data_IF_327267744373
#
_entry.id   IF_327267744373
#
_cell.length_a   1.000
_cell.length_b   1.000
_cell.length_c   1.000
_cell.angle_alpha   90.00
_cell.angle_beta   90.00
_cell.angle_gamma   90.00
#
_symmetry.space_group_name_H-M   'P 1'
#
loop_
_entity.id
_entity.type
_entity.pdbx_description
1 polymer ?
#
# COMPACT_ATOMS: atom_id res chain seq x y z
N UNK A 1 0.34 -6.78 -8.27
CA UNK A 1 1.41 -5.50 -7.43
C UNK A 1 1.52 -6.18 -6.31
N UNK A 2 2.79 -6.51 -5.49
CA UNK A 2 2.70 -6.45 -3.96
C UNK A 2 3.21 -5.25 -3.27
N UNK A 3 2.18 -5.31 -2.01
CA UNK A 3 2.37 -4.59 -1.15
C UNK A 3 3.45 -5.33 0.25
N UNK A 4 4.34 -5.07 0.45
CA UNK A 4 5.18 -5.00 1.35
C UNK A 4 5.16 -4.19 2.42
N UNK A 5 4.75 -4.51 3.48
CA UNK A 5 4.04 -3.65 4.43
C UNK A 5 5.73 -3.62 5.41
N UNK A 6 6.51 -2.16 5.11
CA UNK A 6 7.91 -2.52 5.56
C UNK A 6 8.04 -2.37 7.40
N UNK A 7 6.50 -1.97 8.08
CA UNK A 7 6.38 -1.37 8.81
C UNK A 7 5.38 -0.69 9.27
N UNK A 8 4.52 -1.37 11.13
CA UNK A 8 3.05 -1.17 11.02
C UNK A 8 3.01 0.29 11.73
N UNK A 9 3.92 1.13 12.10
CA UNK A 9 3.76 2.45 12.42
C UNK A 9 3.39 3.74 11.18
N UNK A 10 2.91 4.56 12.18
CA UNK A 10 2.46 5.67 11.52
C UNK A 10 2.70 6.69 12.34
N UNK A 11 2.62 7.96 11.91
CA UNK A 11 2.75 9.13 12.44
C UNK A 11 1.48 10.16 12.33
N UNK A 12 0.57 9.26 12.02
CA UNK A 12 -0.67 9.94 11.56
C UNK A 12 -1.58 9.35 12.52
N UNK A 13 -3.14 10.12 12.49
CA UNK A 13 -4.17 9.29 13.42
C UNK A 13 -5.78 9.12 11.50
N UNK A 14 -5.47 9.52 10.69
CA UNK A 14 -6.13 9.19 9.78
C UNK A 14 -7.48 8.48 9.87
N UNK A 15 -8.72 9.22 9.98
CA UNK A 15 -9.95 8.88 10.00
C UNK A 15 -9.90 7.52 9.62
N UNK A 16 -9.58 7.41 8.25
CA UNK A 16 -9.82 6.01 7.18
C UNK A 16 -8.38 4.81 7.68
N UNK A 17 -7.84 4.51 8.20
CA UNK A 17 -6.88 3.93 8.15
C UNK A 17 -7.26 2.07 7.78
N UNK A 18 -7.19 2.05 7.19
CA UNK A 18 -7.22 0.22 7.02
C UNK A 18 -6.48 -0.45 8.28
N UNK A 19 -5.57 -0.16 8.23
CA UNK A 19 -4.25 -0.67 9.29
C UNK A 19 -4.51 -0.56 10.50
N UNK A 20 -5.41 0.54 11.01
CA UNK A 20 -5.10 0.94 12.56
C UNK A 20 -3.87 1.71 13.06
N UNK A 21 -3.05 1.63 11.95
CA UNK A 21 -1.55 2.48 12.38
C UNK A 21 -1.21 2.91 13.99
N UNK A 22 -0.19 3.02 14.34
CA UNK A 22 -0.16 4.11 15.56
C UNK A 22 1.47 4.39 15.52
N UNK A 23 1.96 5.54 16.38
CA UNK A 23 3.21 5.41 16.28
C UNK A 23 3.82 4.22 17.12
N UNK A 24 3.05 3.59 17.57
CA UNK A 24 3.87 2.37 17.90
C UNK A 24 3.60 0.90 17.25
N UNK A 25 4.47 0.04 16.61
CA UNK A 25 4.14 -1.37 15.94
C UNK A 25 5.56 -1.85 15.86
N UNK A 26 5.85 -2.92 14.58
CA UNK A 26 7.33 -3.40 13.72
C UNK A 26 7.34 -3.21 12.53
N UNK A 27 8.52 -3.28 12.76
CA UNK A 27 9.73 -3.19 11.73
C UNK A 27 10.02 -4.39 10.84
N UNK A 28 9.99 -4.59 9.93
CA UNK A 28 10.23 -5.30 9.05
C UNK A 28 11.96 -5.43 9.02
N UNK A 29 12.52 -7.01 8.79
CA UNK A 29 13.84 -6.60 8.99
C UNK A 29 14.47 -6.98 7.54
N UNK A 30 15.71 -6.45 7.34
CA UNK A 30 16.49 -6.74 5.67
C UNK A 30 16.30 -8.49 5.41
N UNK A 31 16.05 -9.13 6.09
CA UNK A 31 16.64 -10.59 5.65
C UNK A 31 14.56 -10.56 5.10
N UNK A 32 13.86 -10.34 5.71
CA UNK A 32 12.06 -10.68 5.64
C UNK A 32 11.82 -9.67 4.64
N UNK A 33 12.38 -8.71 4.25
CA UNK A 33 12.33 -7.99 3.11
C UNK A 33 12.48 -8.32 2.16
N UNK A 34 14.23 -9.02 1.69
CA UNK A 34 14.79 -9.42 0.23
C UNK A 34 14.10 -10.66 0.32
N UNK A 35 13.50 -11.80 1.39
CA UNK A 35 13.14 -12.81 0.92
C UNK A 35 11.47 -12.45 0.26
N UNK A 36 11.02 -11.26 0.56
CA UNK A 36 9.57 -10.58 0.09
C UNK A 36 9.72 -10.13 -1.32
N UNK A 37 10.85 -9.48 -1.78
CA UNK A 37 10.93 -9.17 -2.98
C UNK A 37 11.62 -10.28 -3.90
N UNK A 38 12.13 -11.09 -3.28
CA UNK A 38 12.57 -12.70 -4.22
C UNK A 38 10.57 -13.29 -4.67
N UNK A 39 9.81 -12.96 -3.50
CA UNK A 39 8.50 -13.51 -3.66
C UNK A 39 7.91 -12.63 -4.77
N UNK A 40 7.83 -12.12 -4.96
CA UNK A 40 7.40 -10.79 -6.01
C UNK A 40 7.70 -10.83 -6.98
N UNK A 41 9.42 -11.26 -7.16
CA UNK A 41 10.15 -11.35 -8.62
C UNK A 41 9.47 -12.36 -8.74
N UNK A 42 9.52 -14.13 -8.27
CA UNK A 42 8.74 -15.29 -8.80
C UNK A 42 7.50 -15.33 -9.37
N UNK A 43 6.75 -14.20 -8.92
CA UNK A 43 5.13 -13.87 -9.34
C UNK A 43 5.15 -13.28 -10.69
N UNK A 44 6.36 -12.83 -11.33
CA UNK A 44 6.14 -11.27 -11.93
C UNK A 44 6.04 -9.80 -11.49
N UNK A 45 5.67 -9.38 -10.77
CA UNK A 45 5.22 -8.89 -9.83
C UNK A 45 6.26 -7.64 -9.47
N UNK A 46 5.06 -6.65 -9.36
CA UNK A 46 6.24 -5.23 -9.59
C UNK A 46 5.77 -4.53 -7.81
N UNK A 47 6.39 -4.24 -7.04
CA UNK A 47 6.37 -3.60 -5.50
C UNK A 47 5.83 -2.36 -4.97
N UNK A 48 5.05 -2.63 -4.21
CA UNK A 48 4.73 -1.00 -2.77
C UNK A 48 5.71 -1.54 -1.55
N UNK A 49 6.09 -0.02 -1.64
CA UNK A 49 6.77 -0.46 -0.22
C UNK A 49 5.80 0.72 0.34
N UNK A 50 5.10 0.24 1.33
CA UNK A 50 3.94 0.59 1.96
C UNK A 50 4.12 -0.05 3.71
N UNK A 51 3.11 0.72 4.80
CA UNK A 51 3.37 0.86 5.87
C UNK A 51 2.09 0.85 6.58
N UNK A 52 2.34 1.72 7.94
CA UNK A 52 1.62 2.04 8.40
C UNK A 52 1.65 3.95 8.23
N UNK A 53 3.26 4.22 8.08
CA UNK A 53 3.52 5.14 7.39
C UNK A 53 5.08 4.58 6.91
N UNK A 54 5.46 4.08 5.78
CA UNK A 54 6.79 3.55 4.76
C UNK A 54 8.28 4.69 5.86
N UNK A 55 7.80 5.66 5.71
CA UNK A 55 9.49 6.60 5.79
C UNK A 55 9.44 6.72 7.65
N UNK A 56 8.65 6.27 8.75
CA UNK A 56 9.33 6.11 10.01
C UNK A 56 10.05 4.97 9.93
N UNK A 57 10.11 3.86 8.83
CA UNK A 57 11.23 2.60 9.51
C UNK A 57 12.52 3.58 9.43
N UNK A 58 13.64 3.21 10.39
CA UNK A 58 14.42 3.58 10.10
C UNK A 58 15.58 3.17 9.48
N UNK A 59 15.12 1.88 8.73
CA UNK A 59 16.10 1.42 7.35
C UNK A 59 15.55 1.68 5.70
N UNK A 60 14.21 2.52 6.21
CA UNK A 60 13.81 2.50 4.74
C UNK A 60 14.30 3.30 3.12
N UNK A 61 15.25 3.44 3.15
CA UNK A 61 16.33 4.09 2.29
C UNK A 61 16.77 2.80 1.76
N UNK A 62 16.77 1.97 2.81
CA UNK A 62 18.34 0.56 2.22
C UNK A 62 16.64 -0.12 1.71
N UNK A 63 16.06 0.00 2.16
CA UNK A 63 15.11 -1.30 1.65
C UNK A 63 14.54 -0.41 -0.05
N UNK A 64 14.29 0.69 0.24
CA UNK A 64 13.72 1.44 -1.59
C UNK A 64 14.83 1.45 -2.52
N UNK A 65 16.37 1.44 -2.08
CA UNK A 65 17.31 1.23 -2.84
C UNK A 65 17.45 -0.06 -3.25
N UNK A 66 16.84 -1.36 -2.44
CA UNK A 66 17.25 -2.84 -2.90
C UNK A 66 15.89 -2.94 -3.77
N UNK A 67 14.82 -2.00 -3.54
CA UNK A 67 13.64 -2.71 -4.42
C UNK A 67 14.25 -1.87 -6.13
N UNK A 68 14.78 -0.60 -5.92
CA UNK A 68 15.29 -0.46 -7.22
C UNK A 68 16.56 -0.86 -7.61
N UNK A 69 17.40 -1.36 -6.97
CA UNK A 69 18.27 -2.03 -7.45
C UNK A 69 18.07 -3.87 -8.69
N UNK A 70 16.64 -4.08 -7.37
CA UNK A 70 16.19 -5.36 -8.24
C UNK A 70 15.45 -5.00 -9.59
N UNK A 71 14.63 -3.21 -10.22
CA UNK A 71 14.35 -3.16 -11.15
C UNK A 71 15.28 -2.99 -12.09
N UNK A 72 16.39 -2.34 -11.69
CA UNK A 72 17.29 -2.01 -12.45
C UNK A 72 18.36 -3.75 -13.34
N UNK A 73 18.49 -4.77 -12.46
CA UNK A 73 18.83 -5.89 -12.71
C UNK A 73 17.76 -6.69 -13.59
N UNK A 74 16.86 -6.00 -13.89
CA UNK A 74 15.52 -6.60 -14.76
C UNK A 74 15.05 -7.83 -13.98
N UNK A 75 14.52 -7.72 -12.43
CA UNK A 75 13.91 -8.83 -11.73
C UNK A 75 11.96 -8.38 -11.59
N UNK A 76 12.07 -7.14 -11.39
CA UNK A 76 10.74 -6.32 -11.46
C UNK A 76 10.38 -5.82 -12.76
N UNK A 77 9.49 -5.64 -13.24
CA UNK A 77 8.86 -5.34 -14.41
C UNK A 77 8.16 -3.49 -14.15
N UNK A 78 8.02 -3.52 -12.79
CA UNK A 78 7.79 -1.55 -12.55
C UNK A 78 8.58 -0.98 -11.37
N UNK A 79 9.38 -0.35 -11.59
CA UNK A 79 10.09 0.90 -10.33
C UNK A 79 8.76 0.51 -9.21
N UNK A 80 9.65 0.34 -7.95
CA UNK A 80 8.98 0.43 -6.98
C UNK A 80 8.17 1.19 -6.89
N UNK A 81 7.03 1.42 -6.18
CA UNK A 81 5.76 2.56 -6.00
C UNK A 81 5.97 2.79 -4.21
N UNK A 82 6.39 4.01 -3.95
CA UNK A 82 6.36 4.33 -2.02
C UNK A 82 5.05 5.63 -2.15
N UNK A 83 4.61 5.17 -1.00
CA UNK A 83 3.19 5.93 -0.96
C UNK A 83 2.88 6.53 0.70
N UNK A 84 3.36 7.63 0.96
CA UNK A 84 3.69 8.14 1.89
C UNK A 84 2.76 9.35 2.50
N UNK A 85 2.58 9.30 3.72
CA UNK A 85 1.65 10.36 4.03
C UNK A 85 2.31 11.99 4.29
N UNK A 86 3.67 12.20 3.94
CA UNK A 86 4.07 13.66 3.93
C UNK A 86 4.24 13.95 5.04
N UNK A 87 4.18 13.57 6.22
CA UNK A 87 4.42 13.80 7.72
C UNK A 87 6.28 14.07 7.43
N UNK A 88 7.01 13.40 7.56
CA UNK A 88 8.87 13.46 7.76
C UNK A 88 9.45 14.08 6.49
N UNK A 89 9.37 15.34 6.96
CA UNK A 89 10.10 16.02 5.65
C UNK A 89 11.07 16.25 5.33
N UNK A 90 12.11 15.77 5.36
CA UNK A 90 13.35 15.42 5.29
C UNK A 90 13.45 14.21 4.62
N UNK A 91 12.78 13.12 5.12
CA UNK A 91 12.65 11.77 3.99
C UNK A 91 11.86 12.23 3.04
N UNK A 92 10.79 12.87 3.03
CA UNK A 92 9.89 13.08 1.25
C UNK A 92 10.70 13.78 0.54
N UNK A 93 11.38 14.81 1.23
CA UNK A 93 12.09 15.92 0.33
C UNK A 93 13.20 14.72 -0.61
N UNK A 94 14.11 13.84 -0.20
CA UNK A 94 15.16 13.02 -0.39
C UNK A 94 14.28 12.35 -1.56
N UNK A 95 12.71 11.96 -1.05
CA UNK A 95 11.90 10.71 -2.40
C UNK A 95 12.03 11.93 -3.06
N UNK A 96 11.78 12.92 -3.31
CA UNK A 96 11.47 14.33 -4.60
C UNK A 96 12.71 14.14 -5.36
N UNK A 97 14.06 14.51 -4.50
CA UNK A 97 15.45 14.25 -5.04
C UNK A 97 15.66 13.04 -5.92
N UNK A 98 15.24 11.92 -5.49
CA UNK A 98 15.48 10.48 -6.24
C UNK A 98 14.74 10.53 -7.80
N UNK A 99 13.20 11.15 -7.61
CA UNK A 99 12.76 11.58 -8.65
C UNK A 99 13.23 12.61 -9.67
N UNK A 100 13.75 13.59 -9.09
CA UNK A 100 14.09 14.69 -10.11
C UNK A 100 15.57 14.46 -10.40
N UNK A 101 16.22 13.63 -9.95
CA UNK A 101 17.30 12.66 -10.53
C UNK A 101 17.25 11.79 -11.40
N UNK A 102 15.74 11.23 -11.55
CA UNK A 102 15.36 10.12 -13.01
C UNK A 102 15.53 9.02 -12.51
N UNK A 103 15.99 8.58 -10.72
CA UNK A 103 15.96 7.15 -10.52
C UNK A 103 14.35 6.32 -10.28
N UNK A 104 14.14 5.03 -10.34
CA UNK A 104 14.01 4.34 -10.93
C UNK A 104 12.31 4.50 -9.53
N UNK A 105 11.82 4.86 -8.76
CA UNK A 105 10.60 5.14 -8.11
C UNK A 105 9.63 6.10 -8.95
N UNK A 106 8.17 5.35 -8.29
CA UNK A 106 7.20 5.66 -8.00
C UNK A 106 7.09 6.68 -7.07
N UNK A 107 6.77 8.05 -6.91
CA UNK A 107 6.30 8.21 -5.62
C UNK A 107 4.97 8.69 -5.56
N UNK A 108 3.70 8.56 -4.47
CA UNK A 108 2.54 8.88 -4.27
C UNK A 108 2.31 9.71 -2.86
N UNK A 109 2.14 10.70 -2.63
CA UNK A 109 1.39 11.48 -1.20
C UNK A 109 0.04 10.89 -1.22
N UNK A 110 -0.22 10.36 -0.21
CA UNK A 110 -1.62 9.91 0.16
C UNK A 110 -1.96 11.94 0.63
N UNK A 111 -3.35 11.74 0.14
CA UNK A 111 -3.73 12.91 0.84
C UNK A 111 -5.48 13.03 0.68
N UNK A 112 -6.12 13.03 1.45
CA UNK A 112 -7.89 13.50 1.00
C UNK A 112 -8.37 14.19 2.76
N UNK A 113 -9.41 14.54 2.59
CA UNK A 113 -10.24 14.87 3.72
C UNK A 113 -9.95 14.01 5.25
N UNK A 114 -9.62 12.74 5.07
CA UNK A 114 -9.14 11.82 6.33
C UNK A 114 -7.84 12.06 6.82
N UNK A 115 -7.11 12.50 6.11
CA UNK A 115 -5.50 12.80 6.84
C UNK A 115 -5.29 13.52 7.78
N UNK A 116 -4.21 13.74 8.89
CA UNK A 116 -4.09 14.76 9.38
C UNK A 116 -3.26 15.62 8.56
N UNK A 117 -3.37 16.85 9.12
CA UNK A 117 -3.33 18.19 8.22
C UNK A 117 -1.42 17.79 7.62
N UNK A 118 -1.11 17.98 6.51
CA UNK A 118 0.13 18.08 5.80
C UNK A 118 0.64 19.12 5.44
N UNK A 119 2.02 19.68 5.71
CA UNK A 119 3.12 20.92 5.36
C UNK A 119 2.74 21.42 3.78
N UNK A 120 1.55 22.36 3.68
CA UNK A 120 1.40 23.38 2.16
C UNK A 120 2.56 22.68 1.32
N UNK A 121 3.74 23.45 1.83
CA UNK A 121 4.88 23.00 0.73
C UNK A 121 5.25 21.89 0.23
N UNK A 122 4.81 20.41 1.01
CA UNK A 122 5.16 19.38 0.62
C UNK A 122 3.96 19.26 -0.02
N UNK A 123 2.48 19.70 -0.26
CA UNK A 123 1.92 19.24 -1.05
C UNK A 123 2.10 19.77 -2.21
N UNK A 124 2.42 21.14 -2.09
CA UNK A 124 2.81 21.86 -3.58
C UNK A 124 3.89 21.35 -4.18
N UNK A 125 4.81 20.52 -4.02
CA UNK A 125 6.21 20.13 -4.42
C UNK A 125 5.37 18.64 -5.13
N UNK A 126 4.33 18.10 -4.42
CA UNK A 126 4.01 16.48 -5.62
C UNK A 126 2.78 17.32 -6.28
N UNK A 127 2.49 18.24 -6.16
CA UNK A 127 1.80 18.89 -7.35
C UNK A 127 2.32 19.55 -8.43
N UNK A 128 3.54 19.61 -8.15
CA UNK A 128 4.16 20.25 -9.49
C UNK A 128 4.87 19.17 -10.55
N UNK A 129 4.68 18.01 -10.05
CA UNK A 129 5.02 16.53 -10.71
C UNK A 129 3.99 16.28 -11.06
N UNK A 130 2.62 16.70 -10.07
CA UNK A 130 1.10 16.39 -10.55
C UNK A 130 0.65 16.67 -11.84
N UNK A 131 0.55 15.19 -13.06
CA UNK A 131 -0.43 15.61 -14.13
C UNK A 131 -1.48 15.79 -14.50
N UNK A 132 -2.12 16.74 -15.45
CA UNK A 132 -3.44 17.06 -15.44
C UNK A 132 -4.69 16.13 -15.46
N UNK A 133 -4.42 14.85 -15.43
CA UNK A 133 -5.52 13.89 -16.14
C UNK A 133 -5.76 12.88 -15.42
N UNK A 134 -4.94 12.40 -13.90
CA UNK A 134 -5.47 11.57 -13.18
C UNK A 134 -5.15 11.17 -11.93
N UNK A 135 -7.09 11.76 -11.67
CA UNK A 135 -7.49 12.13 -10.00
C UNK A 135 -9.09 10.95 -9.85
N UNK A 136 -8.97 10.09 -10.90
CA UNK A 136 -9.78 8.81 -10.96
C UNK A 136 -9.85 7.73 -10.79
N UNK A 137 -8.34 7.48 -10.89
CA UNK A 137 -8.18 6.00 -11.20
C UNK A 137 -7.67 5.43 -9.33
N UNK A 138 -8.27 4.22 -9.12
CA UNK A 138 -7.32 3.52 -8.03
C UNK A 138 -6.44 2.73 -8.94
N UNK A 139 -5.25 3.12 -8.94
CA UNK A 139 -4.22 2.21 -9.75
C UNK A 139 -4.73 2.30 -11.01
N UNK A 140 -4.31 3.45 -11.61
CA UNK A 140 -4.27 3.67 -13.36
C UNK A 140 -3.21 3.05 -14.07
N UNK A 141 -2.72 1.73 -14.19
CA UNK A 141 -2.15 1.42 -15.15
C UNK A 141 -1.53 2.34 -16.04
N UNK A 142 -2.33 3.11 -17.00
CA UNK A 142 -1.98 3.87 -17.25
C UNK A 142 -0.97 5.45 -16.45
N UNK A 143 -0.50 5.90 -15.39
CA UNK A 143 0.27 6.24 -14.61
C UNK A 143 1.37 5.78 -15.00
N UNK A 144 1.59 4.55 -14.30
CA UNK A 144 2.62 4.10 -14.27
C UNK A 144 3.18 3.48 -15.97
N UNK A 145 1.96 3.42 -16.90
CA UNK A 145 2.69 3.18 -17.85
C UNK A 145 3.10 4.66 -18.76
N UNK A 146 2.66 5.58 -18.42
CA UNK A 146 3.03 6.94 -19.11
C UNK A 146 4.24 7.74 -18.87
N UNK A 147 4.67 7.04 -17.95
CA UNK A 147 6.02 7.91 -17.58
C UNK A 147 7.47 6.22 -17.22
N UNK A 148 6.97 5.09 -17.55
CA UNK A 148 7.77 4.37 -17.73
C UNK A 148 8.21 3.67 -16.35
N UNK A 149 6.64 4.00 -15.31
CA UNK A 149 7.09 3.84 -13.85
C UNK A 149 7.16 4.87 -13.09
N UNK A 150 7.93 5.95 -13.50
CA UNK A 150 8.75 6.72 -12.76
C UNK A 150 8.13 7.99 -12.40
N UNK A 151 8.00 8.86 -11.28
CA UNK A 151 7.61 10.02 -10.93
C UNK A 151 6.74 10.43 -9.39
N UNK A 152 6.42 11.27 -9.46
CA UNK A 152 5.44 12.05 -7.85
C UNK A 152 4.21 12.52 -8.16
N UNK A 153 2.98 12.33 -8.08
CA UNK A 153 2.03 12.54 -7.55
C UNK A 153 1.22 12.73 -6.71
N UNK A 154 -0.30 13.24 -6.21
CA UNK A 154 -1.27 13.19 -4.99
C UNK A 154 -2.12 11.64 -5.59
N UNK A 155 -2.39 11.06 -4.78
CA UNK A 155 -3.11 10.22 -4.38
C UNK A 155 -4.29 10.64 -3.62
N UNK A 156 -5.78 10.51 -4.18
CA UNK A 156 -6.83 10.51 -2.78
C UNK A 156 -7.86 9.39 -2.88
N UNK A 157 -8.30 8.91 -1.72
CA UNK A 157 -9.00 7.73 -1.69
C UNK A 157 -10.45 8.14 -1.76
N UNK A 158 -11.31 7.90 -2.58
CA UNK A 158 -12.87 7.99 -2.84
C UNK A 158 -13.59 6.87 -2.22
N UNK A 159 -13.45 6.06 -1.88
CA UNK A 159 -14.19 4.94 -1.19
C UNK A 159 -13.17 3.97 -0.02
N UNK A 160 -13.86 3.83 0.76
CA UNK A 160 -13.55 3.78 2.01
C UNK A 160 -13.91 2.22 2.38
N UNK A 161 -13.58 1.35 2.79
CA UNK A 161 -13.23 0.27 2.88
C UNK A 161 -13.70 0.37 4.44
N UNK A 162 -14.70 -0.50 5.42
CA UNK A 162 -14.78 -0.20 6.84
C UNK A 162 -14.07 -1.51 7.21
N UNK A 163 -12.70 -1.32 7.24
CA UNK A 163 -11.62 -1.79 8.25
C UNK A 163 -11.25 -1.27 8.85
N UNK A 164 -10.02 -1.45 9.57
CA UNK A 164 -9.18 -0.96 10.91
C UNK A 164 -10.15 0.75 11.84
N UNK A 165 -9.57 1.80 11.75
CA UNK A 165 -9.76 2.65 12.08
C UNK A 165 -11.65 3.32 11.46
N UNK A 166 -11.59 2.94 10.27
CA UNK A 166 -12.80 3.47 9.23
C UNK A 166 -13.81 2.69 9.99
N UNK A 167 -13.98 1.28 10.51
CA UNK A 167 -14.52 0.48 11.03
C UNK A 167 -15.48 1.59 12.36
N UNK A 168 -14.70 2.28 12.75
CA UNK A 168 -15.51 2.41 14.17
C UNK A 168 -16.52 3.71 13.79
N UNK A 169 -17.44 3.74 14.52
CA UNK A 169 -18.90 4.59 14.36
C UNK A 169 -18.39 5.79 14.81
N UNK A 170 -17.80 5.95 15.64
CA UNK A 170 -17.43 7.25 15.94
C UNK A 170 -16.63 8.23 14.74
N UNK A 171 -15.80 7.39 14.38
CA UNK A 171 -15.24 8.28 13.05
C UNK A 171 -16.71 8.67 11.65
N UNK A 172 -17.69 8.56 12.24
CA UNK A 172 -18.67 8.23 10.99
C UNK A 172 -18.39 7.95 9.51
N UNK A 173 -17.23 6.94 9.16
CA UNK A 173 -16.91 6.79 8.36
C UNK A 173 -17.63 5.35 7.72
N UNK A 174 -18.72 5.11 8.19
CA UNK A 174 -19.34 3.41 7.85
C UNK A 174 -20.37 3.79 6.40
N UNK A 175 -19.47 4.06 5.41
CA UNK A 175 -19.87 4.46 4.26
C UNK A 175 -19.28 3.02 3.29
N UNK A 176 -20.13 2.34 3.59
CA UNK A 176 -20.46 0.95 2.40
C UNK A 176 -21.80 0.35 2.17
N UNK A 177 -23.07 0.97 1.57
CA UNK A 177 -23.65 0.06 0.92
C UNK A 177 -22.81 -1.33 0.09
N UNK A 178 -24.24 -2.60 -0.05
CA UNK A 178 -23.31 -3.70 -0.16
C UNK A 178 -22.92 -3.72 -1.47
N UNK A 179 -23.11 -3.14 -2.22
CA UNK A 179 -22.93 -2.47 -3.84
C UNK A 179 -21.53 -2.23 -3.65
N UNK A 180 -20.47 -1.49 -3.05
CA UNK A 180 -18.94 -0.54 -2.83
C UNK A 180 -18.55 -1.22 -1.77
N UNK A 181 -18.56 -2.38 -1.18
CA UNK A 181 -17.57 -2.99 -0.24
C UNK A 181 -16.24 -3.74 -1.34
N UNK A 182 -15.54 -2.63 -1.47
CA UNK A 182 -13.89 -2.62 -2.19
C UNK A 182 -13.13 -2.87 -1.11
N UNK A 183 -12.30 -3.99 -1.43
CA UNK A 183 -10.62 -3.86 -0.24
C UNK A 183 -10.07 -2.81 -0.30
N UNK A 184 -9.60 -2.48 0.81
CA UNK A 184 -8.60 -1.85 0.99
C UNK A 184 -7.09 -1.63 0.26
N UNK A 185 -6.54 -3.03 -0.21
CA UNK A 185 -5.96 -3.14 -1.05
C UNK A 185 -6.03 -4.61 -2.04
N UNK A 186 -6.35 -4.58 -3.03
CA UNK A 186 -6.58 -5.80 -3.96
C UNK A 186 -5.58 -6.27 -4.22
N UNK A 187 -4.38 -6.67 -3.76
CA UNK A 187 -3.05 -7.35 -3.79
C UNK A 187 -2.47 -7.79 -2.57
N UNK A 188 -1.42 -9.40 -3.00
CA UNK A 188 -0.94 -9.61 -1.37
C UNK A 188 -0.25 -8.58 -0.48
N UNK A 189 -0.20 -8.72 0.39
CA UNK A 189 0.40 -7.97 1.52
C UNK A 189 0.82 -9.07 2.24
N UNK A 190 2.69 -8.40 2.40
CA UNK A 190 3.53 -8.96 3.32
C UNK A 190 3.65 -8.61 4.12
N UNK A 191 3.54 -8.82 5.94
CA UNK A 191 3.55 -8.12 6.87
C UNK A 191 4.65 -8.13 6.64
N UNK A 192 5.34 -7.28 7.97
CA UNK A 192 6.97 -6.96 8.82
C UNK A 192 7.51 -8.49 9.04
N UNK A 193 6.52 -9.61 9.59
CA UNK A 193 6.81 -10.53 10.24
C UNK A 193 6.79 -11.93 9.36
N UNK A 194 6.68 -11.81 7.27
CA UNK A 194 6.47 -12.38 7.08
C UNK A 194 5.14 -13.37 6.57
N UNK A 195 4.21 -12.82 7.13
CA UNK A 195 2.90 -13.08 6.80
C UNK A 195 2.49 -13.03 5.43
N UNK A 196 1.71 -13.76 5.08
CA UNK A 196 1.17 -13.49 3.54
C UNK A 196 -0.32 -13.20 3.34
N UNK A 197 -0.80 -11.88 3.49
CA UNK A 197 -2.15 -11.91 3.10
C UNK A 197 -2.81 -12.04 1.74
N UNK A 198 -3.84 -12.22 1.69
CA UNK A 198 -4.46 -12.10 0.01
C UNK A 198 -5.00 -10.78 -0.60
N UNK A 199 -4.84 -9.85 0.76
CA UNK A 199 -5.53 -8.72 0.81
C UNK A 199 -5.17 -7.70 1.82
N UNK A 200 -4.94 -6.04 1.40
CA UNK A 200 -4.84 -5.43 2.54
C UNK A 200 -5.85 -5.54 4.11
N UNK A 201 -7.31 -5.95 3.47
CA UNK A 201 -8.25 -6.17 4.76
C UNK A 201 -7.59 -7.46 6.43
N UNK A 202 -6.14 -8.29 5.52
CA UNK A 202 -5.51 -9.44 6.14
C UNK A 202 -6.76 -10.07 7.07
N UNK A 203 -7.51 -10.32 6.41
CA UNK A 203 -8.55 -11.46 6.90
C UNK A 203 -8.26 -12.86 6.53
N UNK A 204 -7.76 -12.94 5.52
CA UNK A 204 -7.37 -14.37 4.86
C UNK A 204 -5.79 -14.36 4.67
N UNK A 205 -5.27 -15.35 5.47
CA UNK A 205 -3.59 -15.30 5.44
C UNK A 205 -3.37 -16.53 4.62
N UNK A 206 -2.75 -16.15 3.71
CA UNK A 206 -2.17 -17.70 2.75
C UNK A 206 -1.10 -18.39 3.36
N UNK A 207 -0.12 -17.98 4.31
CA UNK A 207 0.99 -19.05 5.08
C UNK A 207 2.43 -17.20 5.11
N UNK A 208 3.39 -18.38 4.93
CA UNK A 208 4.62 -16.87 5.50
C UNK A 208 5.74 -17.21 4.43
N UNK A 209 6.52 -15.81 3.81
CA UNK A 209 7.34 -15.77 2.85
C UNK A 209 8.18 -17.02 2.68
N UNK A 210 8.83 -17.37 4.15
CA UNK A 210 9.43 -17.97 4.14
C UNK A 210 9.05 -20.11 3.82
N UNK A 211 8.39 -20.39 3.32
CA UNK A 211 7.47 -21.52 3.11
C UNK A 211 7.68 -21.48 1.71
N UNK A 212 8.10 -20.29 0.89
CA UNK A 212 8.58 -20.64 -0.04
C UNK A 212 7.08 -20.39 -1.56
N UNK A 213 7.64 -20.86 -3.13
CA UNK A 213 5.78 -20.33 -3.67
C UNK A 213 4.72 -21.03 -3.14
N UNK A 214 5.16 -22.24 -2.87
CA UNK A 214 3.42 -22.81 -1.97
C UNK A 214 2.18 -22.31 -1.32
N UNK A 215 2.82 -20.90 -0.71
CA UNK A 215 2.15 -19.79 0.22
C UNK A 215 1.12 -19.13 -1.36
N UNK A 216 1.20 -19.26 -2.07
CA UNK A 216 0.15 -18.57 -3.06
C UNK A 216 -0.17 -19.43 -4.20
N UNK A 217 0.03 -21.02 -4.22
CA UNK A 217 -0.83 -21.84 -4.80
C UNK A 217 -2.29 -22.07 -4.59
N UNK A 218 -2.86 -21.58 -5.85
CA UNK A 218 -4.40 -21.20 -5.47
C UNK A 218 -4.76 -19.97 -5.62
N UNK A 219 -3.99 -19.14 -5.14
CA UNK A 219 -3.95 -17.86 -5.25
C UNK A 219 -4.04 -17.40 -6.55
N UNK A 220 -5.24 -16.52 -6.68
CA UNK A 220 -5.21 -15.95 -8.16
C UNK A 220 -6.19 -14.47 -7.83
N UNK A 221 -5.43 -13.70 -8.59
CA UNK A 221 -5.75 -12.19 -7.96
C UNK A 221 -6.91 -11.67 -8.69
N UNK A 222 -7.45 -12.11 -9.63
CA UNK A 222 -8.45 -12.08 -10.51
C UNK A 222 -10.05 -12.14 -9.48
N UNK A 223 -9.40 -13.62 -8.99
CA UNK A 223 -10.89 -14.16 -8.52
C UNK A 223 -10.66 -13.97 -6.90
N UNK A 224 -9.19 -13.69 -5.91
CA UNK A 224 -9.35 -13.26 -4.82
C UNK A 224 -10.34 -12.13 -4.21
N UNK A 225 -11.04 -11.34 -5.56
CA UNK A 225 -11.94 -10.23 -5.26
C UNK A 225 -13.32 -10.35 -5.74
N UNK A 226 -13.55 -11.42 -6.26
CA UNK A 226 -15.02 -11.87 -7.56
C UNK A 226 -15.48 -12.71 -6.55
N UNK A 227 -15.01 -13.20 -5.42
CA UNK A 227 -15.94 -14.55 -4.80
C UNK A 227 -15.99 -15.79 -5.21
N UNK A 228 -15.12 -16.28 -6.25
CA UNK A 228 -14.87 -17.55 -6.58
C UNK A 228 -13.07 -18.34 -6.08
N UNK A 229 -12.32 -17.62 -5.56
CA UNK A 229 -11.10 -18.01 -5.33
C UNK A 229 -10.94 -17.52 -4.24
N UNK A 230 -10.73 -18.59 -2.81
CA UNK A 230 -10.72 -18.13 -1.48
C UNK A 230 -10.80 -16.23 -1.16
N UNK A 231 -12.13 -16.06 -1.27
CA UNK A 231 -12.70 -14.60 -1.25
C UNK A 231 -12.63 -14.04 0.08
N UNK A 232 -11.90 -12.86 0.09
CA UNK A 232 -12.30 -11.59 1.20
C UNK A 232 -13.78 -11.64 1.44
N UNK A 233 -14.46 -11.41 0.27
CA UNK A 233 -15.94 -11.27 0.11
C UNK A 233 -16.72 -12.27 0.92
N UNK A 234 -16.89 -12.77 1.83
CA UNK A 234 -18.12 -13.48 2.24
C UNK A 234 -18.61 -11.92 2.54
N UNK A 235 -19.67 -11.67 2.31
CA UNK A 235 -20.72 -10.86 2.50
C UNK A 235 -21.73 -11.38 3.52
N UNK A 236 -21.89 -12.16 4.08
CA UNK A 236 -21.94 -12.44 5.04
C UNK A 236 -21.29 -11.94 6.37
N UNK A 237 -20.29 -12.36 6.29
CA UNK A 237 -18.96 -12.17 7.32
C UNK A 237 -18.67 -10.45 7.46
N UNK A 238 -18.99 -9.67 6.58
CA UNK A 238 -19.44 -8.16 6.94
C UNK A 238 -20.76 -7.59 7.16
N UNK A 239 -21.48 -8.46 6.70
CA UNK A 239 -22.92 -7.67 6.91
C UNK A 239 -23.44 -8.10 8.59
N UNK A 240 -22.46 -9.35 9.33
CA UNK A 240 -22.36 -9.43 10.50
C UNK A 240 -21.67 -8.63 11.34
N UNK A 241 -20.56 -8.28 10.82
CA UNK A 241 -19.35 -7.20 11.44
C UNK A 241 -20.16 -6.09 11.39
N UNK A 242 -20.56 -5.28 10.42
CA UNK A 242 -21.67 -4.15 10.70
C UNK A 242 -22.72 -4.40 11.64
N UNK A 243 -23.62 -5.38 11.87
CA UNK A 243 -24.47 -5.82 12.39
C UNK A 243 -24.06 -5.93 14.32
N UNK A 244 -22.85 -5.91 14.27
CA UNK A 244 -22.25 -5.63 15.89
C UNK A 244 -21.29 -4.70 15.86
N UNK A 245 -21.09 -3.99 15.24
CA UNK A 245 -20.66 -2.79 15.14
C UNK A 245 -22.11 -1.47 15.36
N UNK A 246 -22.73 -1.79 15.29
CA UNK A 246 -24.21 -1.07 15.22
C UNK A 246 -24.73 -0.78 16.46
#
# INVERSE_FOLDING_TARGET
>A
MMYIQITTRCNMTCAHCCFSATAKGTNMDRYTFITALEMAVSMGDHVTIGGGEPTTHPEFFVFLDKAMEYFEAGKLDMPPLVVTNGKLVTKVRKLLDYVEEGRPVTVELSQDEYHDPIRPEIVDAFKKHQRAKDSQSRFSSSYLELNDGRGAGIRTVSIISPVGRAAEPARGILTSTAEHLQCCCETPLVSPEGLVYSCGCKHHLLGNIFEGQSVLEGYDLELAHQGGGLPCRDIASVQQYLAEAA
#
